data_IF_119563954957
#
_entry.id   IF_119563954957
#
_cell.length_a   1.000
_cell.length_b   1.000
_cell.length_c   1.000
_cell.angle_alpha   90.00
_cell.angle_beta   90.00
_cell.angle_gamma   90.00
#
_symmetry.space_group_name_H-M   'P 1'
#
loop_
_entity.id
_entity.type
_entity.pdbx_description
1 polymer ?
#
# COMPACT_ATOMS: atom_id res chain seq x y z
N UNK A 1 -14.96 -21.99 18.74
CA UNK A 1 -14.70 -20.35 18.51
C UNK A 1 -13.36 -20.52 18.85
N UNK A 2 -12.19 -20.39 18.53
CA UNK A 2 -10.66 -20.33 18.69
C UNK A 2 -10.50 -18.20 18.75
N UNK A 3 -10.16 -18.41 19.59
CA UNK A 3 -10.14 -16.54 20.11
C UNK A 3 -8.96 -16.24 18.95
N UNK A 4 -9.70 -15.17 17.92
CA UNK A 4 -8.91 -14.77 17.05
C UNK A 4 -7.65 -14.30 17.53
N UNK A 5 -6.21 -14.35 17.80
CA UNK A 5 -5.36 -13.78 18.12
C UNK A 5 -5.74 -12.46 18.02
N UNK A 6 -5.82 -11.47 19.07
CA UNK A 6 -5.42 -10.21 18.26
C UNK A 6 -4.35 -9.81 17.65
N UNK A 7 -4.12 -9.09 16.62
CA UNK A 7 -3.16 -8.48 16.40
C UNK A 7 -2.19 -7.51 16.94
N UNK A 8 -1.49 -8.02 17.16
CA UNK A 8 -0.44 -6.67 18.40
C UNK A 8 0.21 -5.51 17.52
N UNK A 9 -0.66 -4.86 17.57
CA UNK A 9 -0.77 -3.50 17.35
C UNK A 9 0.55 -2.64 17.58
N UNK A 10 0.89 -2.75 18.19
CA UNK A 10 2.49 -1.89 18.87
C UNK A 10 3.65 -2.68 18.10
N UNK A 11 3.78 -4.12 18.90
CA UNK A 11 4.68 -4.92 17.96
C UNK A 11 4.92 -4.68 16.15
N UNK A 12 3.73 -4.43 15.77
CA UNK A 12 3.71 -4.47 14.20
C UNK A 12 4.44 -3.42 13.65
N UNK A 13 4.22 -2.21 14.34
CA UNK A 13 4.94 -1.23 14.16
C UNK A 13 6.59 -0.95 14.50
N UNK A 14 6.63 -1.36 16.08
CA UNK A 14 7.76 -1.69 16.23
C UNK A 14 8.55 -2.32 15.03
N UNK A 15 8.50 -3.97 14.95
CA UNK A 15 9.04 -4.57 13.91
C UNK A 15 9.17 -3.94 12.69
N UNK A 16 7.82 -3.25 12.02
CA UNK A 16 7.91 -3.00 10.43
C UNK A 16 9.42 -1.48 10.41
N UNK A 17 9.35 -0.83 11.68
CA UNK A 17 10.14 -0.05 11.75
C UNK A 17 11.59 -0.60 11.80
N UNK A 18 11.88 -1.71 12.39
CA UNK A 18 13.38 -2.19 12.08
C UNK A 18 13.24 -2.84 10.79
N UNK A 19 13.00 -3.25 9.78
CA UNK A 19 12.73 -3.70 8.87
C UNK A 19 13.08 -2.94 7.85
N UNK A 20 11.88 -1.66 7.80
CA UNK A 20 12.40 -0.68 7.32
C UNK A 20 13.76 0.45 7.37
N UNK A 21 14.07 0.03 8.48
CA UNK A 21 15.36 0.51 8.53
C UNK A 21 16.50 -0.27 7.77
N UNK A 22 16.83 -1.32 8.21
CA UNK A 22 17.51 -2.99 7.50
C UNK A 22 17.71 -2.79 6.14
N UNK A 23 16.28 -2.07 5.91
CA UNK A 23 15.78 -3.01 4.17
C UNK A 23 15.68 -1.59 3.36
N UNK A 24 15.83 -0.24 4.11
CA UNK A 24 15.67 1.07 3.59
C UNK A 24 16.03 1.39 2.19
N UNK A 25 17.41 0.93 2.01
CA UNK A 25 17.67 1.18 0.65
C UNK A 25 17.49 0.30 -0.37
N UNK A 26 16.72 -0.73 -0.06
CA UNK A 26 16.06 -1.97 -1.13
C UNK A 26 14.76 -1.01 -1.53
N UNK A 27 14.04 -0.71 -0.53
CA UNK A 27 12.40 -0.05 -0.63
C UNK A 27 11.95 1.20 -1.09
N UNK A 28 13.41 2.30 -0.29
CA UNK A 28 13.28 3.56 -0.52
C UNK A 28 13.00 4.03 -1.55
N UNK A 29 13.49 3.45 -2.96
CA UNK A 29 13.44 3.72 -4.56
C UNK A 29 11.84 3.71 -4.80
N UNK A 30 11.08 2.48 -4.68
CA UNK A 30 10.02 2.31 -4.90
C UNK A 30 8.77 3.23 -4.31
N UNK A 31 9.23 3.89 -3.16
CA UNK A 31 8.61 4.98 -2.19
C UNK A 31 8.72 6.45 -2.42
N UNK A 32 9.67 6.23 -2.80
CA UNK A 32 9.94 7.33 -3.87
C UNK A 32 9.02 7.66 -5.22
N UNK A 33 8.82 6.37 -6.15
CA UNK A 33 7.91 5.74 -6.89
C UNK A 33 6.40 6.62 -7.17
N UNK A 34 6.27 5.57 -5.55
CA UNK A 34 4.64 5.78 -5.81
C UNK A 34 4.21 7.27 -5.05
N UNK A 35 5.71 8.10 -5.15
CA UNK A 35 5.20 9.38 -4.48
C UNK A 35 5.12 10.76 -6.29
N UNK A 36 5.08 9.98 -7.29
CA UNK A 36 5.41 10.66 -8.34
C UNK A 36 4.01 10.80 -8.72
N UNK A 37 3.04 9.98 -9.01
CA UNK A 37 1.83 10.42 -9.42
C UNK A 37 1.19 11.35 -9.03
N UNK A 38 1.30 11.15 -7.83
CA UNK A 38 0.19 12.34 -6.79
C UNK A 38 0.89 13.83 -6.86
N UNK A 39 2.55 13.93 -7.65
CA UNK A 39 3.11 14.87 -7.93
C UNK A 39 2.61 15.69 -9.16
N UNK A 40 1.81 14.74 -9.93
CA UNK A 40 1.39 15.72 -11.19
C UNK A 40 0.13 16.50 -10.99
N UNK A 41 -0.86 16.56 -10.07
CA UNK A 41 -1.81 16.62 -10.00
C UNK A 41 -1.83 18.59 -9.91
N UNK A 42 -0.33 19.04 -8.99
CA UNK A 42 0.05 19.90 -9.08
C UNK A 42 0.37 20.88 -10.32
N UNK A 43 0.52 20.05 -11.58
CA UNK A 43 0.44 20.78 -12.48
C UNK A 43 -0.20 20.51 -13.55
N UNK A 44 -1.25 19.35 -13.51
CA UNK A 44 -2.63 19.23 -14.27
C UNK A 44 -3.09 18.11 -13.13
N UNK A 45 -4.48 18.13 -12.97
CA UNK A 45 -5.48 17.23 -12.28
C UNK A 45 -5.68 16.13 -13.09
N UNK A 46 -5.89 16.54 -14.58
CA UNK A 46 -5.82 15.17 -15.75
C UNK A 46 -4.77 14.27 -15.82
N UNK A 47 -3.90 14.86 -15.71
CA UNK A 47 -2.73 13.91 -15.61
C UNK A 47 -2.17 13.59 -14.78
N UNK A 48 -2.56 13.84 -13.71
CA UNK A 48 -2.39 14.07 -12.12
C UNK A 48 -3.71 12.13 -11.78
N UNK A 49 -4.45 12.54 -12.40
CA UNK A 49 -5.82 11.58 -12.46
C UNK A 49 -5.37 10.11 -13.12
N UNK A 50 -4.58 10.52 -14.45
CA UNK A 50 -4.67 9.55 -15.25
C UNK A 50 -3.50 8.65 -14.87
N UNK A 51 -2.08 9.49 -14.31
CA UNK A 51 -1.07 8.50 -13.97
C UNK A 51 -1.19 7.74 -12.50
N UNK A 52 -2.65 8.44 -11.83
CA UNK A 52 -2.87 7.82 -11.05
C UNK A 52 -3.72 6.38 -10.92
N UNK A 53 -4.15 6.16 -11.73
CA UNK A 53 -5.11 5.26 -12.41
C UNK A 53 -4.35 3.78 -13.27
N UNK A 54 -3.44 5.16 -14.25
CA UNK A 54 -2.60 3.73 -14.76
C UNK A 54 -1.81 3.08 -13.98
N UNK A 55 -0.51 4.12 -13.05
CA UNK A 55 0.75 3.67 -12.78
C UNK A 55 0.84 3.49 -11.46
N UNK A 56 -0.29 3.51 -10.22
CA UNK A 56 0.07 3.77 -8.99
C UNK A 56 -0.30 2.27 -8.53
N UNK A 57 -1.48 1.34 -8.69
CA UNK A 57 -1.31 0.28 -8.87
C UNK A 57 -0.66 -0.52 -9.09
N UNK A 58 0.42 -0.36 -10.09
CA UNK A 58 1.50 -1.43 -10.57
C UNK A 58 2.66 -0.84 -9.37
N UNK A 59 3.00 0.00 -9.24
CA UNK A 59 3.58 0.95 -7.92
C UNK A 59 3.94 0.06 -6.88
N UNK A 60 2.99 -0.11 -6.56
CA UNK A 60 2.15 -0.28 -4.98
C UNK A 60 2.33 -1.98 -5.53
N UNK A 61 1.55 -2.45 -5.80
CA UNK A 61 2.26 -3.89 -6.21
C UNK A 61 3.58 -4.27 -6.40
N UNK A 62 4.92 -3.54 -6.93
CA UNK A 62 5.96 -3.47 -6.96
C UNK A 62 6.62 -3.35 -5.96
N UNK A 63 6.21 -2.07 -5.16
CA UNK A 63 6.73 -1.99 -3.79
C UNK A 63 6.51 -2.76 -2.36
N UNK A 64 5.15 -3.16 -2.70
CA UNK A 64 4.86 -4.92 -1.58
C UNK A 64 5.15 -6.20 -1.87
N UNK A 65 5.66 -6.27 -3.65
CA UNK A 65 6.79 -7.40 -3.58
C UNK A 65 7.98 -6.88 -3.57
N UNK A 66 8.41 -5.62 -3.37
CA UNK A 66 10.43 -4.97 -2.75
C UNK A 66 9.69 -5.68 -1.18
N UNK A 67 9.22 -5.34 -1.01
CA UNK A 67 8.56 -5.30 0.85
C UNK A 67 8.80 -7.37 0.92
N UNK A 68 8.31 -7.71 0.44
CA UNK A 68 8.43 -9.00 0.62
C UNK A 68 9.49 -9.64 0.51
N UNK A 69 9.98 -9.74 -0.59
CA UNK A 69 11.82 -10.04 -1.12
C UNK A 69 13.06 -9.71 0.52
N UNK A 70 12.45 -7.86 0.78
CA UNK A 70 13.42 -7.89 1.46
C UNK A 70 13.60 -8.65 3.12
N UNK A 71 12.06 -8.35 3.71
CA UNK A 71 12.00 -9.16 4.59
C UNK A 71 11.38 -10.71 4.70
N UNK A 72 12.09 -11.22 3.27
CA UNK A 72 12.03 -12.52 3.32
C UNK A 72 14.17 -13.12 2.94
N UNK A 73 14.43 -11.88 2.40
CA UNK A 73 16.11 -11.97 2.17
C UNK A 73 16.11 -12.60 0.82
N UNK A 74 14.78 -12.48 -0.13
CA UNK A 74 15.43 -13.15 -1.42
C UNK A 74 15.33 -12.10 -2.63
N UNK A 75 15.88 -12.11 -3.53
CA UNK A 75 15.91 -11.46 -5.11
C UNK A 75 14.87 -10.91 -5.25
N UNK A 76 14.96 -9.13 -5.12
CA UNK A 76 13.88 -9.25 -5.96
C UNK A 76 13.99 -9.22 -7.75
N UNK A 77 13.53 -10.44 -8.48
CA UNK A 77 13.51 -10.46 -10.00
C UNK A 77 13.01 -10.37 -10.60
N UNK A 78 12.06 -9.12 -10.46
CA UNK A 78 10.77 -8.38 -11.32
C UNK A 78 10.58 -8.25 -12.19
N UNK A 79 12.13 -7.38 -12.78
CA UNK A 79 12.66 -6.97 -14.04
C UNK A 79 13.12 -8.32 -14.97
N UNK A 80 13.63 -9.37 -14.20
CA UNK A 80 14.29 -10.35 -15.16
C UNK A 80 13.34 -11.22 -15.75
N UNK A 81 11.68 -11.20 -15.38
CA UNK A 81 10.95 -11.79 -15.93
C UNK A 81 9.92 -10.67 -16.54
N UNK A 82 9.73 -10.93 -18.03
CA UNK A 82 8.61 -9.84 -19.00
C UNK A 82 7.39 -10.51 -18.74
N UNK A 83 7.04 -11.93 -18.29
CA UNK A 83 5.62 -11.66 -17.90
C UNK A 83 5.19 -11.49 -16.51
N UNK A 84 5.78 -11.29 -15.49
CA UNK A 84 5.42 -11.21 -14.36
C UNK A 84 5.60 -9.87 -14.23
N UNK A 85 6.27 -8.99 -14.56
CA UNK A 85 5.89 -7.46 -15.10
C UNK A 85 4.71 -6.97 -15.41
N UNK A 86 4.60 -7.70 -16.45
CA UNK A 86 2.94 -7.61 -17.60
C UNK A 86 1.78 -8.18 -16.87
N UNK A 87 2.27 -9.39 -15.45
CA UNK A 87 0.96 -9.60 -14.84
C UNK A 87 0.64 -8.23 -13.81
N UNK A 88 2.03 -8.05 -13.33
CA UNK A 88 1.51 -7.04 -12.00
C UNK A 88 0.73 -6.07 -13.18
N UNK A 89 1.87 -4.99 -13.81
CA UNK A 89 0.77 -4.15 -14.80
C UNK A 89 -0.58 -4.43 -15.06
N UNK A 90 -1.23 -5.36 -15.49
CA UNK A 90 -2.52 -5.89 -15.26
C UNK A 90 -3.01 -5.77 -14.15
N UNK A 91 -2.79 -6.36 -13.65
CA UNK A 91 -3.22 -6.31 -12.17
C UNK A 91 -3.56 -5.22 -11.24
N UNK A 92 -2.48 -4.44 -11.66
CA UNK A 92 -2.09 -3.18 -10.48
C UNK A 92 -3.29 -2.08 -11.58
N UNK A 93 -3.30 -2.23 -12.80
CA UNK A 93 -3.94 -1.60 -13.86
C UNK A 93 -5.58 -1.36 -13.17
N UNK A 94 -5.81 -3.01 -13.31
CA UNK A 94 -7.26 -3.51 -12.38
C UNK A 94 -7.53 -2.63 -11.40
N UNK A 95 -6.45 -2.80 -10.47
CA UNK A 95 -6.62 -3.23 -8.80
C UNK A 95 -7.13 -1.08 -8.67
N UNK A 96 -6.22 -0.46 -9.36
CA UNK A 96 -6.54 0.92 -9.46
C UNK A 96 -7.77 1.66 -10.16
N UNK A 97 -8.50 0.99 -11.34
CA UNK A 97 -9.71 0.63 -12.20
C UNK A 97 -11.07 1.18 -10.63
N UNK A 98 -10.77 -0.07 -9.99
CA UNK A 98 -11.72 -0.44 -8.80
C UNK A 98 -10.86 -0.30 -7.59
N UNK A 99 -10.25 0.06 -6.90
CA UNK A 99 -9.85 0.54 -5.79
C UNK A 99 -10.03 2.49 -5.63
N UNK A 100 -9.19 3.26 -6.61
CA UNK A 100 -9.33 4.32 -6.50
C UNK A 100 -10.74 5.34 -6.74
N UNK A 101 -11.97 4.84 -7.36
CA UNK A 101 -12.81 5.45 -7.09
C UNK A 101 -13.54 5.07 -6.03
N UNK A 102 -13.39 4.33 -4.96
CA UNK A 102 -14.42 3.98 -4.29
C UNK A 102 -13.63 4.66 -2.87
N UNK A 103 -12.36 4.77 -3.08
CA UNK A 103 -11.36 6.08 -2.33
C UNK A 103 -11.66 7.29 -2.57
N UNK A 104 -12.01 7.69 -3.35
CA UNK A 104 -12.37 9.04 -4.27
C UNK A 104 -13.90 9.26 -3.87
N UNK A 105 -14.74 8.65 -4.28
CA UNK A 105 -16.25 8.45 -3.64
C UNK A 105 -16.14 8.56 -1.89
N UNK A 106 -15.53 7.84 -1.33
CA UNK A 106 -15.47 7.12 0.06
C UNK A 106 -14.96 8.81 0.87
N UNK A 107 -13.84 9.48 0.01
CA UNK A 107 -13.12 11.14 0.42
C UNK A 107 -14.29 11.38 0.53
N UNK A 108 -14.80 12.03 -1.00
CA UNK A 108 -15.76 13.07 -0.75
C UNK A 108 -16.75 13.03 -0.06
N UNK A 109 -17.29 11.58 0.32
CA UNK A 109 -18.38 11.29 1.37
C UNK A 109 -18.74 12.06 2.37
N UNK A 110 -17.14 11.94 3.45
CA UNK A 110 -16.79 12.53 4.90
C UNK A 110 -15.52 11.79 5.29
N UNK A 111 -14.44 11.14 4.48
CA UNK A 111 -13.00 10.70 4.79
C UNK A 111 -13.25 9.28 5.17
N UNK A 112 -14.00 9.13 6.60
CA UNK A 112 -14.24 7.72 7.03
C UNK A 112 -14.72 6.42 6.37
N UNK A 113 -15.34 6.66 4.96
CA UNK A 113 -15.50 5.59 4.02
C UNK A 113 -14.43 5.29 3.40
N UNK A 114 -13.69 6.20 2.88
CA UNK A 114 -12.31 5.73 2.23
C UNK A 114 -11.26 5.09 3.38
N UNK A 115 -11.25 5.53 4.82
CA UNK A 115 -10.58 4.53 5.78
C UNK A 115 -10.74 3.71 5.88
N UNK A 116 -12.29 3.11 5.90
CA UNK A 116 -13.04 1.23 5.43
C UNK A 116 -12.56 1.02 4.42
N UNK A 117 -12.62 1.81 3.49
CA UNK A 117 -11.98 1.30 2.16
C UNK A 117 -10.70 0.45 1.93
N UNK A 118 -10.45 1.57 2.41
CA UNK A 118 -8.70 0.97 2.94
C UNK A 118 -8.67 -0.02 4.11
N UNK A 119 -8.72 -0.01 4.66
CA UNK A 119 -8.54 -0.76 5.78
C UNK A 119 -8.69 -2.57 5.31
N UNK A 120 -9.99 -2.50 4.41
CA UNK A 120 -10.64 -3.73 4.03
C UNK A 120 -9.67 -4.25 2.48
N UNK A 121 -9.25 -3.69 1.73
CA UNK A 121 -8.08 -3.96 0.70
C UNK A 121 -6.87 -3.32 0.98
N UNK A 122 -6.61 -3.28 1.64
CA UNK A 122 -5.20 -2.91 2.16
C UNK A 122 -4.14 -3.98 1.99
N UNK A 123 -4.59 -5.43 1.66
CA UNK A 123 -3.83 -6.31 1.63
C UNK A 123 -3.64 -7.15 0.34
N UNK A 124 -4.42 -6.26 -0.25
CA UNK A 124 -4.78 -6.51 -1.94
C UNK A 124 -3.08 -6.57 -2.52
N UNK A 125 -2.17 -5.42 -2.30
CA UNK A 125 -1.39 -5.37 -3.59
C UNK A 125 -0.53 -6.36 -2.96
N UNK A 126 -0.22 -7.13 -1.75
CA UNK A 126 0.35 -8.00 -1.29
C UNK A 126 -0.01 -9.74 -1.68
N UNK A 127 -1.06 -9.63 -2.07
CA UNK A 127 -1.36 -11.07 -2.25
C UNK A 127 -1.58 -11.03 -3.83
N UNK A 128 -1.55 -9.98 -5.12
CA UNK A 128 -1.05 -9.93 -5.73
C UNK A 128 0.12 -10.36 -5.85
N UNK A 129 1.05 -9.39 -5.86
CA UNK A 129 2.66 -9.48 -4.97
C UNK A 129 3.24 -10.61 -5.14
N UNK A 130 2.43 -11.72 -4.26
CA UNK A 130 2.90 -13.05 -3.15
C UNK A 130 2.48 -14.08 -4.19
N UNK A 131 0.86 -14.21 -4.04
CA UNK A 131 0.01 -15.71 -4.77
C UNK A 131 -0.06 -15.72 -6.15
N UNK A 132 0.71 -14.36 -6.60
CA UNK A 132 0.35 -13.89 -8.29
C UNK A 132 -1.05 -13.96 -9.10
N UNK A 133 -2.11 -13.79 -7.68
CA UNK A 133 -3.70 -13.64 -7.99
C UNK A 133 -4.23 -12.89 -8.97
N UNK A 134 -5.73 -12.81 -9.67
CA UNK A 134 -6.13 -11.94 -10.19
C UNK A 134 -6.81 -10.48 -9.28
N UNK A 135 -6.61 -9.48 -9.34
CA UNK A 135 -6.83 -8.58 -9.31
C UNK A 135 -8.37 -8.67 -8.09
N UNK A 136 -9.10 -8.73 -8.88
CA UNK A 136 -10.81 -9.25 -7.49
C UNK A 136 -10.61 -10.58 -7.14
N UNK A 137 -10.12 -11.62 -7.22
CA UNK A 137 -9.61 -12.51 -6.49
C UNK A 137 -8.84 -11.96 -5.03
N UNK A 138 -7.93 -11.10 -5.54
CA UNK A 138 -7.32 -10.97 -4.63
C UNK A 138 -7.84 -10.00 -3.48
N UNK A 139 -8.22 -8.94 -4.04
CA UNK A 139 -9.69 -7.98 -3.80
C UNK A 139 -10.42 -8.93 -2.12
N UNK A 140 -11.39 -9.58 -2.86
CA UNK A 140 -12.17 -10.86 -2.50
C UNK A 140 -11.39 -11.17 -1.42
N UNK A 141 -10.09 -11.79 -1.61
CA UNK A 141 -8.80 -12.38 -0.11
C UNK A 141 -8.97 -11.42 0.55
N UNK A 142 -8.72 -10.62 0.20
CA UNK A 142 -8.33 -8.85 1.66
C UNK A 142 -9.24 -8.77 2.22
N UNK A 143 -10.21 -8.64 2.05
CA UNK A 143 -11.42 -9.09 2.28
C UNK A 143 -11.79 -9.92 3.65
N UNK A 144 -11.36 -11.35 3.03
CA UNK A 144 -11.45 -12.25 4.23
C UNK A 144 -10.56 -12.68 5.02
N UNK A 145 -9.26 -12.11 4.77
CA UNK A 145 -8.10 -11.92 5.77
C UNK A 145 -8.32 -11.11 6.94
N UNK A 146 -9.20 -9.92 6.25
CA UNK A 146 -9.30 -8.88 7.83
C UNK A 146 -10.47 -9.62 8.49
N UNK A 147 -11.29 -10.03 8.12
CA UNK A 147 -11.95 -10.78 8.94
C UNK A 147 -11.76 -10.98 10.41
N UNK A 148 -12.33 -10.42 11.45
CA UNK A 148 -11.55 -10.45 12.85
C UNK A 148 -10.85 -9.74 13.12
N UNK A 149 -10.04 -9.18 12.28
CA UNK A 149 -9.16 -7.63 13.05
C UNK A 149 -9.37 -6.40 12.59
N UNK A 150 -11.04 -6.32 11.93
CA UNK A 150 -11.20 -5.09 11.26
C UNK A 150 -10.95 -3.54 12.05
N UNK A 151 -10.91 -4.03 13.11
CA UNK A 151 -10.62 -2.55 13.93
C UNK A 151 -9.44 -2.12 13.82
N UNK A 152 -8.52 -3.43 14.09
CA UNK A 152 -7.05 -2.63 14.17
C UNK A 152 -6.27 -2.07 13.04
N UNK A 153 -7.61 -2.79 11.76
CA UNK A 153 -6.56 -2.42 10.60
C UNK A 153 -7.17 -0.82 10.27
N UNK A 154 -8.89 -0.54 10.74
CA UNK A 154 -9.14 0.80 11.03
C UNK A 154 -8.46 1.60 11.18
N UNK A 155 -7.93 1.10 12.34
CA UNK A 155 -6.91 2.29 13.54
C UNK A 155 -5.74 2.36 12.65
N UNK A 156 -5.17 1.82 12.21
CA UNK A 156 -4.18 1.84 11.45
C UNK A 156 -4.05 2.42 10.13
N UNK A 157 -5.49 2.19 9.57
CA UNK A 157 -5.99 3.01 8.73
C UNK A 157 -5.70 4.28 8.98
N UNK A 158 -6.27 4.52 9.92
CA UNK A 158 -7.03 5.94 9.81
C UNK A 158 -5.45 6.77 10.86
N UNK A 159 -4.09 6.37 10.97
CA UNK A 159 -3.18 7.00 11.40
C UNK A 159 -2.30 6.98 9.86
N UNK A 160 -2.44 5.92 9.04
CA UNK A 160 -1.70 5.91 7.64
C UNK A 160 -2.60 7.32 6.78
N UNK A 161 -3.91 7.83 7.20
CA UNK A 161 -4.43 8.71 6.39
C UNK A 161 -3.93 9.88 7.24
N UNK A 162 -4.16 9.94 8.28
CA UNK A 162 -3.20 11.16 9.23
C UNK A 162 -1.59 11.20 8.48
N UNK A 163 -1.10 10.32 8.66
CA UNK A 163 -0.03 10.40 8.03
C UNK A 163 0.29 11.19 6.73
N UNK A 164 -0.54 10.83 5.71
CA UNK A 164 -0.56 11.03 4.37
C UNK A 164 -1.31 12.47 4.37
N UNK A 165 -2.09 13.13 5.02
CA UNK A 165 -2.49 14.06 5.07
C UNK A 165 -1.59 14.95 5.61
N UNK A 166 -0.67 14.99 6.39
CA UNK A 166 0.35 15.60 6.94
C UNK A 166 1.41 15.67 6.22
N UNK A 167 1.75 14.64 4.90
CA UNK A 167 2.69 14.88 3.74
C UNK A 167 2.30 15.78 2.69
N UNK A 168 0.58 15.72 2.46
CA UNK A 168 0.12 16.37 1.53
C UNK A 168 0.09 17.88 1.88
N UNK A 169 -0.03 18.25 3.86
CA UNK A 169 0.32 19.49 4.07
C UNK A 169 1.76 20.04 3.89
N UNK A 170 2.31 19.60 3.62
CA UNK A 170 4.02 19.55 3.49
C UNK A 170 4.17 19.72 2.27
N UNK A 171 3.73 19.27 1.32
CA UNK A 171 3.72 19.76 -0.20
C UNK A 171 2.81 20.84 -0.69
N UNK A 172 1.58 21.77 0.17
CA UNK A 172 1.15 22.62 -0.06
C UNK A 172 2.37 23.93 0.77
N UNK A 173 3.16 24.06 1.77
CA UNK A 173 4.17 24.91 2.12
C UNK A 173 5.57 24.55 1.03
N UNK A 174 6.11 23.54 0.77
CA UNK A 174 7.35 23.29 -0.14
C UNK A 174 6.82 21.78 -0.64
N UNK A 175 6.92 22.00 -2.67
CA UNK A 175 6.27 20.66 -2.58
C UNK A 175 7.68 19.53 -2.70
N UNK A 176 8.66 19.64 -2.89
CA UNK A 176 9.23 18.63 -2.28
C UNK A 176 9.83 18.58 -0.93
N UNK A 177 9.01 18.95 -0.17
CA UNK A 177 9.27 18.31 1.67
C UNK A 177 7.98 17.00 1.63
N UNK A 178 6.90 17.04 0.68
CA UNK A 178 5.61 16.40 0.47
C UNK A 178 6.01 15.03 -0.05
N UNK A 179 7.13 15.10 -1.15
CA UNK A 179 7.30 14.44 -2.34
C UNK A 179 8.13 13.70 -0.98
N UNK A 180 9.35 13.82 -0.39
CA UNK A 180 10.35 13.14 0.68
C UNK A 180 9.41 12.56 1.35
N UNK A 181 8.50 13.42 2.32
CA UNK A 181 7.26 12.60 3.34
C UNK A 181 6.63 11.87 2.95
N UNK A 182 6.35 11.64 1.27
CA UNK A 182 5.30 10.52 0.87
C UNK A 182 6.13 9.15 0.81
N UNK A 183 7.19 9.53 0.33
CA UNK A 183 8.10 8.69 -0.31
C UNK A 183 9.02 7.85 0.83
N UNK A 184 8.94 8.70 2.29
CA UNK A 184 9.12 7.94 3.05
C UNK A 184 8.04 7.26 4.12
N UNK A 185 7.27 8.14 4.02
CA UNK A 185 5.76 7.26 4.65
C UNK A 185 5.51 6.05 4.05
N UNK A 186 5.22 6.03 2.56
CA UNK A 186 4.66 4.74 1.83
C UNK A 186 5.44 3.53 2.30
N UNK A 187 6.35 3.30 2.05
CA UNK A 187 7.18 2.04 2.28
C UNK A 187 7.49 1.81 3.55
N UNK A 188 7.15 2.75 4.37
CA UNK A 188 7.51 2.40 5.89
C UNK A 188 5.83 2.14 6.29
N UNK A 189 5.14 2.75 5.86
CA UNK A 189 3.14 1.95 6.14
C UNK A 189 3.40 0.44 5.56
N UNK A 190 3.67 0.34 4.21
CA UNK A 190 3.80 -1.11 3.15
C UNK A 190 4.74 -2.51 4.53
N UNK A 191 5.85 -1.86 4.93
CA UNK A 191 6.34 -3.12 6.09
C UNK A 191 5.59 -3.21 7.21
N UNK A 192 4.63 -2.32 7.98
CA UNK A 192 3.76 -2.41 9.06
C UNK A 192 2.47 -3.51 8.56
N UNK A 193 2.11 -3.19 7.20
CA UNK A 193 0.82 -4.29 6.43
C UNK A 193 1.53 -5.23 6.74
N UNK A 194 2.57 -5.52 6.06
CA UNK A 194 3.05 -6.64 5.58
C UNK A 194 3.26 -7.42 6.98
N UNK A 195 3.81 -6.65 8.01
CA UNK A 195 3.81 -7.48 9.57
C UNK A 195 1.95 -7.96 9.84
N UNK A 196 1.33 -6.91 9.66
CA UNK A 196 -0.34 -7.76 9.85
C UNK A 196 -0.53 -8.66 8.67
N UNK A 197 -0.08 -8.74 7.58
CA UNK A 197 -0.01 -10.11 6.53
C UNK A 197 -0.01 -11.33 6.77
N UNK A 198 1.51 -11.11 7.07
CA UNK A 198 2.09 -12.17 7.23
C UNK A 198 1.50 -13.10 8.37
N UNK A 199 1.26 -12.19 9.71
CA UNK A 199 0.86 -12.99 10.64
C UNK A 199 -0.63 -13.07 11.15
N UNK A 200 -1.29 -12.67 9.89
CA UNK A 200 -2.99 -13.40 9.66
C UNK A 200 -2.57 -15.24 8.74
N UNK A 201 -1.69 -14.85 7.93
CA UNK A 201 -1.27 -16.25 7.38
C UNK A 201 -1.01 -17.45 7.74
N UNK A 202 0.30 -17.34 9.42
CA UNK A 202 0.83 -18.24 9.76
C UNK A 202 -0.61 -19.00 11.34
N UNK A 203 -1.61 -18.31 10.74
CA UNK A 203 -3.01 -18.59 11.53
C UNK A 203 -3.70 -19.89 10.83
#
# INVERSE_FOLDING_TARGET
MQGAGKLDFVGAFEHGWIQYKSNFSKIAGWGAATAVPPVFFHFSITAGVVLTFVLEGLLLILLANSVICSSRGLKNDVFSSPNLLLNYAKNGFLVSILLFPLLLIGAAAAVIPSIIVFSVFMFTFFIVARDRKFAIDAMVESLRKGNGSRLTLFLFSFIFYAAAAFALFLAQIFMPLGFIAGGLITPYFFMVIYEFYDKLETK
#
